data_IF_488575596757
#
_entry.id   IF_488575596757
#
_cell.length_a   1.000
_cell.length_b   1.000
_cell.length_c   1.000
_cell.angle_alpha   90.00
_cell.angle_beta   90.00
_cell.angle_gamma   90.00
#
_symmetry.space_group_name_H-M   'P 1'
#
loop_
_entity.id
_entity.type
_entity.pdbx_description
1 polymer ?
#
# COMPACT_ATOMS: atom_id res chain seq x y z
N UNK A 1 27.68 -20.19 -18.13
CA UNK A 1 26.49 -19.72 -17.38
C UNK A 1 25.73 -20.50 -17.21
N UNK A 2 25.64 -21.76 -16.46
CA UNK A 2 24.70 -23.08 -16.81
C UNK A 2 23.43 -23.03 -16.78
N UNK A 3 22.54 -24.06 -17.48
CA UNK A 3 21.48 -24.11 -17.53
C UNK A 3 20.73 -24.24 -15.92
N UNK A 4 21.32 -25.31 -15.03
CA UNK A 4 20.59 -25.12 -13.76
C UNK A 4 20.61 -24.28 -13.52
N UNK A 5 21.43 -22.94 -13.23
CA UNK A 5 20.63 -21.81 -12.69
C UNK A 5 19.71 -21.19 -13.46
N UNK A 6 19.71 -21.11 -14.49
CA UNK A 6 18.30 -20.60 -15.41
C UNK A 6 17.16 -21.39 -14.83
N UNK A 7 17.28 -22.49 -14.22
CA UNK A 7 16.14 -23.36 -14.27
C UNK A 7 15.54 -22.88 -13.00
N UNK A 8 16.27 -22.58 -11.65
CA UNK A 8 16.07 -22.27 -10.26
C UNK A 8 15.97 -20.91 -10.09
N UNK A 9 16.35 -19.78 -10.80
CA UNK A 9 15.91 -18.45 -11.20
C UNK A 9 14.35 -18.57 -11.43
N UNK A 10 13.82 -19.14 -12.86
CA UNK A 10 12.31 -19.70 -12.98
C UNK A 10 11.84 -20.24 -11.93
N UNK A 11 11.96 -20.96 -11.53
CA UNK A 11 11.26 -21.72 -10.17
C UNK A 11 10.82 -20.58 -9.15
N UNK A 12 12.35 -19.58 -8.37
CA UNK A 12 11.86 -18.80 -7.61
C UNK A 12 11.41 -17.33 -7.81
N UNK A 13 10.85 -16.94 -9.24
CA UNK A 13 9.96 -16.40 -10.09
C UNK A 13 8.97 -16.59 -9.85
N UNK A 14 8.60 -17.83 -10.35
CA UNK A 14 7.16 -18.62 -10.31
C UNK A 14 6.41 -18.63 -8.89
N UNK A 15 7.24 -18.93 -7.43
CA UNK A 15 6.78 -18.92 -6.29
C UNK A 15 6.82 -17.28 -5.97
N UNK A 16 7.52 -16.65 -6.35
CA UNK A 16 7.03 -15.48 -5.63
C UNK A 16 5.62 -14.71 -6.38
N UNK A 17 5.74 -15.20 -7.60
CA UNK A 17 4.58 -14.63 -8.61
C UNK A 17 3.18 -15.22 -7.97
N UNK A 18 3.28 -16.35 -7.08
CA UNK A 18 1.93 -16.70 -6.90
C UNK A 18 1.67 -16.46 -5.54
N UNK A 19 2.99 -16.37 -4.47
CA UNK A 19 2.86 -15.58 -2.99
C UNK A 19 2.47 -13.97 -3.42
N UNK A 20 2.38 -13.25 -4.03
CA UNK A 20 1.82 -11.64 -4.47
C UNK A 20 0.41 -12.31 -5.18
N UNK A 21 0.33 -13.49 -5.58
CA UNK A 21 -1.63 -13.40 -6.15
C UNK A 21 -2.22 -13.71 -5.38
N UNK A 22 -1.76 -15.12 -4.30
CA UNK A 22 -2.55 -14.88 -3.33
C UNK A 22 -2.70 -14.42 -2.36
N UNK A 23 -1.54 -13.43 -2.03
CA UNK A 23 -1.60 -12.26 -0.80
C UNK A 23 -2.58 -11.08 -1.53
N UNK A 24 -2.94 -10.89 -2.85
CA UNK A 24 -3.54 -9.82 -3.34
C UNK A 24 -5.03 -10.49 -3.31
N UNK A 25 -5.37 -12.28 -3.58
CA UNK A 25 -6.63 -12.21 -3.52
C UNK A 25 -7.70 -11.91 -1.85
N UNK A 26 -5.80 -12.54 -0.83
CA UNK A 26 -6.30 -12.29 0.67
C UNK A 26 -7.05 -11.25 0.87
N UNK A 27 -6.44 -9.84 0.66
CA UNK A 27 -6.29 -8.67 0.74
C UNK A 27 -7.50 -8.24 0.29
N UNK A 28 -8.02 -8.73 -1.34
CA UNK A 28 -9.07 -8.38 -1.58
C UNK A 28 -10.58 -9.11 -0.86
N UNK A 29 -10.16 -10.17 -0.16
CA UNK A 29 -11.17 -10.91 0.77
C UNK A 29 -11.51 -10.12 1.95
N UNK A 30 -10.49 -9.56 2.63
CA UNK A 30 -10.04 -8.71 3.90
C UNK A 30 -10.84 -7.20 3.61
N UNK A 31 -10.61 -6.75 2.12
CA UNK A 31 -11.66 -5.20 2.12
C UNK A 31 -12.62 -5.42 1.58
N UNK A 32 -13.34 -6.67 1.15
CA UNK A 32 -14.91 -7.15 1.03
C UNK A 32 -15.35 -6.39 2.61
N UNK A 33 -14.93 -7.60 3.63
CA UNK A 33 -15.65 -6.94 4.58
C UNK A 33 -15.47 -5.50 5.34
N UNK A 34 -15.03 -4.54 4.66
CA UNK A 34 -14.74 -3.46 5.19
C UNK A 34 -13.51 -3.01 5.55
N UNK A 35 -12.71 -4.26 5.81
CA UNK A 35 -11.58 -3.71 6.43
C UNK A 35 -10.27 -3.52 5.36
N UNK A 36 -10.45 -2.37 5.09
CA UNK A 36 -9.59 -1.48 3.96
C UNK A 36 -8.36 -1.32 4.26
N UNK A 37 -7.57 -1.08 6.09
CA UNK A 37 -6.78 -0.68 5.97
C UNK A 37 -5.74 -1.49 6.34
N UNK A 38 -6.37 -2.41 7.09
CA UNK A 38 -5.71 -4.06 7.21
C UNK A 38 -5.43 -4.92 5.90
N UNK A 39 -6.34 -4.52 5.11
CA UNK A 39 -6.03 -4.88 3.37
C UNK A 39 -4.64 -4.59 2.93
N UNK A 40 -4.90 -3.14 2.86
CA UNK A 40 -3.35 -2.20 2.48
C UNK A 40 -1.98 -2.53 2.75
N UNK A 41 -2.80 -3.00 4.78
CA UNK A 41 -1.32 -3.36 5.16
C UNK A 41 -0.52 -4.86 5.08
N UNK A 42 -1.27 -6.08 4.99
CA UNK A 42 -0.96 -7.22 4.26
C UNK A 42 -0.24 -6.91 2.78
N UNK A 43 -0.51 -5.86 2.19
CA UNK A 43 0.28 -5.93 1.30
C UNK A 43 0.75 -4.87 1.22
N UNK A 44 1.02 -3.79 2.13
CA UNK A 44 2.41 -3.29 2.46
C UNK A 44 3.61 -3.97 3.06
N UNK A 45 3.31 -5.05 3.52
CA UNK A 45 4.39 -6.10 4.13
C UNK A 45 4.60 -6.97 3.14
N UNK A 46 4.12 -7.43 2.14
CA UNK A 46 4.37 -8.10 1.30
C UNK A 46 4.81 -7.35 -0.10
N UNK A 47 4.74 -6.24 -0.12
CA UNK A 47 5.65 -5.06 -1.07
C UNK A 47 7.07 -4.58 -0.39
N UNK A 48 7.21 -4.65 0.76
CA UNK A 48 8.30 -4.50 1.26
C UNK A 48 9.30 -6.03 1.07
N UNK A 49 8.59 -6.90 2.02
CA UNK A 49 9.75 -8.32 1.07
C UNK A 49 10.19 -8.19 -0.09
N UNK A 50 9.35 -7.85 -0.93
CA UNK A 50 9.81 -7.60 -2.19
C UNK A 50 10.39 -6.51 -3.03
N UNK A 51 10.67 -5.58 -1.91
CA UNK A 51 11.70 -4.61 -2.65
C UNK A 51 13.07 -5.23 -2.85
N UNK A 52 13.82 -5.74 -2.46
CA UNK A 52 14.91 -6.48 -2.35
C UNK A 52 14.96 -7.62 -3.52
N UNK A 53 14.01 -8.17 -3.92
CA UNK A 53 13.98 -9.64 -4.78
C UNK A 53 13.20 -9.00 -6.04
N UNK A 54 12.16 -8.30 -6.11
CA UNK A 54 11.36 -7.95 -7.59
C UNK A 54 11.10 -6.24 -7.36
N UNK A 55 11.66 -5.40 -7.46
CA UNK A 55 11.25 -4.06 -7.15
C UNK A 55 9.78 -4.09 -8.12
N UNK A 56 9.90 -4.30 -9.63
CA UNK A 56 8.77 -3.83 -10.38
C UNK A 56 7.48 -4.45 -10.05
N UNK A 57 7.51 -5.67 -9.54
CA UNK A 57 6.19 -5.94 -8.97
C UNK A 57 5.74 -5.16 -7.03
N UNK A 58 6.41 -4.11 -6.95
CA UNK A 58 6.34 -3.66 -5.61
C UNK A 58 5.26 -2.81 -6.10
N UNK A 59 6.00 -1.93 -7.44
CA UNK A 59 4.84 -0.61 -7.95
C UNK A 59 3.46 -1.45 -8.02
N UNK A 60 3.16 -2.35 -8.73
CA UNK A 60 1.95 -2.73 -8.92
C UNK A 60 1.06 -2.79 -7.40
N UNK A 61 1.55 -3.19 -6.42
CA UNK A 61 1.10 -3.56 -5.12
C UNK A 61 0.73 -2.26 -4.34
N UNK A 62 1.53 -1.98 -4.90
CA UNK A 62 2.03 0.13 -4.28
C UNK A 62 0.84 0.86 -4.48
N UNK A 63 -0.22 0.33 -5.90
CA UNK A 63 -1.41 1.06 -6.72
C UNK A 63 -2.52 0.78 -5.61
N UNK A 64 -1.98 -0.81 -5.24
CA UNK A 64 -3.91 -1.46 -4.73
C UNK A 64 -3.80 -0.92 -3.12
N UNK A 65 -2.46 -1.20 -2.43
CA UNK A 65 -2.30 -0.60 -1.16
C UNK A 65 -3.23 0.65 -0.72
N UNK A 66 -2.70 2.30 -2.11
CA UNK A 66 -2.87 3.24 -1.82
C UNK A 66 -4.81 3.19 -2.16
N UNK A 67 -5.30 2.66 -3.27
CA UNK A 67 -6.74 1.92 -3.13
C UNK A 67 -7.63 1.75 -2.05
N UNK A 68 -6.66 1.22 -1.48
CA UNK A 68 -7.57 1.05 -0.22
C UNK A 68 -8.01 1.81 0.76
N UNK A 69 -6.19 2.09 1.01
CA UNK A 69 -6.17 3.38 1.87
C UNK A 69 -7.30 4.60 1.97
N UNK A 70 -7.43 4.73 0.75
CA UNK A 70 -8.13 6.02 -0.04
C UNK A 70 -9.98 5.61 0.33
N UNK A 71 -10.22 4.20 0.34
CA UNK A 71 -11.51 4.30 0.86
C UNK A 71 -11.27 4.33 2.20
N UNK A 72 -10.29 3.74 2.71
CA UNK A 72 -10.47 3.85 4.36
C UNK A 72 -10.49 5.25 4.83
N UNK A 73 -9.89 6.35 4.19
CA UNK A 73 -10.22 7.75 4.31
C UNK A 73 -11.62 8.30 4.29
N UNK A 74 -12.04 7.52 3.40
CA UNK A 74 -13.42 8.17 2.99
C UNK A 74 -14.47 7.08 4.07
N UNK A 75 -14.14 6.21 4.62
CA UNK A 75 -15.15 5.76 5.83
C UNK A 75 -14.52 6.21 6.99
N UNK A 76 -13.49 6.70 7.36
CA UNK A 76 -13.06 7.47 8.62
C UNK A 76 -13.56 8.99 8.59
N UNK A 77 -13.62 9.87 7.19
CA UNK A 77 -14.06 11.41 7.19
C UNK A 77 -15.65 10.83 7.68
N UNK A 78 -16.74 9.69 7.53
CA UNK A 78 -18.45 9.95 7.89
C UNK A 78 -18.41 9.47 9.07
N UNK A 79 -17.35 8.74 9.52
CA UNK A 79 -16.83 8.53 11.17
C UNK A 79 -16.27 9.86 12.21
N UNK A 80 -16.01 10.86 11.53
CA UNK A 80 -15.62 11.66 12.58
C UNK A 80 -14.12 11.54 12.40
N UNK A 81 -13.34 10.75 12.52
CA UNK A 81 -12.03 10.19 12.66
C UNK A 81 -10.95 11.23 12.24
N UNK A 82 -10.87 12.07 12.34
CA UNK A 82 -9.86 13.20 11.46
C UNK A 82 -8.11 12.80 11.80
N UNK A 83 -8.38 11.90 13.13
CA UNK A 83 -6.91 11.88 13.27
C UNK A 83 -6.36 10.81 12.29
N UNK A 84 -6.97 9.83 12.31
CA UNK A 84 -6.95 8.32 11.20
C UNK A 84 -6.82 8.80 10.21
N UNK A 85 -8.08 9.79 9.56
CA UNK A 85 -7.78 10.03 7.96
C UNK A 85 -6.31 11.19 7.95
N UNK A 86 -5.76 11.83 9.02
CA UNK A 86 -4.36 12.08 8.45
C UNK A 86 -3.64 11.64 8.51
N UNK A 87 -3.61 10.35 9.20
CA UNK A 87 -2.40 9.65 9.58
C UNK A 87 -2.30 8.73 8.29
N UNK A 88 -3.60 8.08 7.39
CA UNK A 88 -3.79 7.37 6.24
C UNK A 88 -3.11 8.40 5.63
N UNK A 89 -3.47 9.79 5.22
CA UNK A 89 -2.76 10.57 4.34
C UNK A 89 -1.58 10.73 4.29
N UNK A 90 -0.62 10.57 5.00
CA UNK A 90 0.83 10.38 5.71
C UNK A 90 1.43 9.70 4.98
N UNK A 91 0.37 7.89 5.72
CA UNK A 91 1.04 6.41 4.57
C UNK A 91 1.00 6.61 3.36
N UNK A 92 -0.19 7.18 3.06
CA UNK A 92 0.03 7.49 1.41
C UNK A 92 0.98 8.30 0.32
N UNK A 93 1.49 9.21 1.09
CA UNK A 93 2.52 10.20 0.93
C UNK A 93 4.07 9.39 1.05
N UNK A 94 4.12 8.72 2.37
CA UNK A 94 5.16 7.80 2.14
C UNK A 94 5.44 6.92 0.77
N UNK A 95 4.26 5.98 0.33
CA UNK A 95 4.21 5.35 -0.87
C UNK A 95 4.59 6.53 -1.69
N UNK A 96 4.30 7.58 -2.02
CA UNK A 96 3.85 7.87 -3.89
C UNK A 96 5.95 8.86 -3.57
N UNK A 97 6.78 8.97 -2.10
CA UNK A 97 7.42 9.10 -2.34
C UNK A 97 8.71 7.83 -2.31
N UNK A 98 8.12 7.18 -2.12
CA UNK A 98 8.78 5.30 -3.01
C UNK A 98 9.01 5.55 -4.57
N UNK A 99 7.69 5.66 -4.56
CA UNK A 99 7.12 6.12 -6.17
C UNK A 99 7.90 6.92 -7.01
N UNK A 100 8.38 7.98 -6.39
CA UNK A 100 9.15 8.75 -7.05
C UNK A 100 8.02 9.97 -7.57
N UNK A 101 6.67 10.02 -7.28
CA UNK A 101 5.66 11.14 -7.67
C UNK A 101 5.82 11.73 -6.57
N UNK A 102 6.71 13.13 -6.97
CA UNK A 102 6.47 14.24 -5.79
C UNK A 102 5.28 14.94 -6.02
N UNK A 103 4.38 14.82 -6.91
CA UNK A 103 3.04 15.64 -6.72
C UNK A 103 1.97 15.36 -5.81
N UNK A 104 2.17 13.80 -5.78
CA UNK A 104 1.04 13.22 -4.94
C UNK A 104 1.59 12.98 -3.42
N UNK A 105 2.56 13.00 -3.41
CA UNK A 105 3.86 12.94 -2.22
C UNK A 105 3.32 14.33 -1.51
N UNK A 106 3.59 15.60 -2.09
CA UNK A 106 3.26 16.92 -1.49
C UNK A 106 1.66 16.90 -1.70
N UNK A 107 0.97 16.97 -2.04
CA UNK A 107 -0.92 16.71 -1.71
C UNK A 107 -0.87 16.03 -1.13
N UNK A 108 -0.84 14.55 -0.60
CA UNK A 108 -1.20 14.11 0.60
C UNK A 108 -0.61 14.29 1.94
N UNK A 109 1.06 14.78 1.84
CA UNK A 109 1.48 15.54 3.21
C UNK A 109 0.54 16.66 3.47
N UNK A 110 0.33 17.35 2.74
CA UNK A 110 -0.75 18.89 2.72
C UNK A 110 -2.36 18.43 3.37
N UNK A 111 -2.79 17.63 2.75
CA UNK A 111 -3.91 17.01 3.27
C UNK A 111 -4.03 15.97 4.53
N UNK A 112 -2.67 15.33 4.96
CA UNK A 112 -2.59 14.77 6.28
C UNK A 112 -2.14 16.21 7.90
N UNK A 113 -1.72 17.04 7.41
CA UNK A 113 -1.52 18.39 8.41
C UNK A 113 -2.63 19.27 8.10
N UNK A 114 -3.62 19.11 7.03
CA UNK A 114 -4.87 19.98 6.88
C UNK A 114 -6.04 19.11 8.22
N UNK A 115 -6.15 18.16 8.24
CA UNK A 115 -6.79 16.85 9.15
C UNK A 115 -6.46 17.27 10.11
N UNK A 116 -5.18 17.08 11.02
CA UNK A 116 -4.22 17.53 12.14
C UNK A 116 -4.95 19.07 12.41
N UNK A 117 -5.08 20.41 11.99
CA UNK A 117 -5.09 21.07 11.90
C UNK A 117 -6.65 21.91 12.51
N UNK A 118 -7.56 20.66 11.84
CA UNK A 118 -8.78 20.69 11.84
C UNK A 118 -9.05 20.03 13.75
N UNK A 119 -8.23 18.67 13.89
CA UNK A 119 -8.51 17.97 14.85
C UNK A 119 -8.18 18.92 16.53
N UNK A 120 -6.83 19.90 16.09
CA UNK A 120 -6.85 20.96 17.16
C UNK A 120 -7.51 21.65 17.40
N UNK A 121 -8.23 22.34 16.89
CA UNK A 121 -10.34 23.25 17.14
C UNK A 121 -11.09 22.51 17.45
N UNK A 122 -10.90 21.14 18.16
CA UNK A 122 -12.47 20.41 18.65
C UNK A 122 -11.32 20.63 19.94
#
# INVERSE_FOLDING_TARGET
MELGNLKDEKKKNHIIQNAIEDSIIIANETAESGEFFEAGELLLSVAELLESIAFFKSTKLNKLIIKFWEKQISSFKLQGKLHEVAETFLRIAELYEKLNDSKLYKKNLLNSINFLKQESKI
#
